data_IF_273104547191
#
_entry.id   IF_273104547191
#
_cell.length_a   1.000
_cell.length_b   1.000
_cell.length_c   1.000
_cell.angle_alpha   90.00
_cell.angle_beta   90.00
_cell.angle_gamma   90.00
#
_symmetry.space_group_name_H-M   'P 1'
#
loop_
_entity.id
_entity.type
_entity.pdbx_description
1 polymer ?
#
# COMPACT_ATOMS: atom_id res chain seq x y z
N UNK A 1 -4.14 -14.52 23.54
CA UNK A 1 -3.32 -14.16 22.37
C UNK A 1 -4.08 -14.32 21.28
N UNK A 2 -4.90 -15.31 21.18
CA UNK A 2 -6.17 -15.73 20.33
C UNK A 2 -7.16 -14.79 19.81
N UNK A 3 -7.79 -14.13 21.02
CA UNK A 3 -8.50 -13.12 20.93
C UNK A 3 -8.18 -11.90 20.54
N UNK A 4 -7.24 -11.09 20.65
CA UNK A 4 -6.75 -10.18 20.40
C UNK A 4 -6.76 -10.21 18.58
N UNK A 5 -5.97 -11.65 17.90
CA UNK A 5 -5.42 -11.51 16.20
C UNK A 5 -6.55 -11.72 15.98
N UNK A 6 -8.25 -12.22 16.15
CA UNK A 6 -9.24 -11.76 15.79
C UNK A 6 -9.54 -10.77 15.75
N UNK A 7 -9.29 -9.54 16.54
CA UNK A 7 -10.04 -7.93 16.63
C UNK A 7 -9.28 -7.51 15.71
N UNK A 8 -7.56 -7.67 15.51
CA UNK A 8 -7.28 -7.23 14.82
C UNK A 8 -6.79 -7.01 12.96
N UNK A 9 -7.88 -8.53 12.81
CA UNK A 9 -8.01 -8.65 11.57
C UNK A 9 -9.40 -8.48 11.08
N UNK A 10 -10.26 -8.23 12.50
CA UNK A 10 -11.29 -7.45 11.94
C UNK A 10 -11.31 -5.94 11.79
N UNK A 11 -10.42 -5.53 11.79
CA UNK A 11 -10.09 -3.86 12.50
C UNK A 11 -9.57 -3.38 10.38
N UNK A 12 -8.87 -4.82 10.16
CA UNK A 12 -8.12 -4.41 8.65
C UNK A 12 -9.41 -4.00 7.44
N UNK A 13 -10.16 -4.59 7.77
CA UNK A 13 -11.76 -4.37 6.50
C UNK A 13 -11.57 -2.64 5.96
N UNK A 14 -11.44 -1.61 6.57
CA UNK A 14 -11.97 -0.40 6.07
C UNK A 14 -10.23 0.05 5.35
N UNK A 15 -8.95 -0.75 6.02
CA UNK A 15 -7.95 -0.29 5.59
C UNK A 15 -7.39 -0.93 3.52
N UNK A 16 -7.83 -1.98 4.19
CA UNK A 16 -8.00 -2.73 2.54
C UNK A 16 -9.04 -2.51 1.29
N UNK A 17 -10.10 -1.84 1.93
CA UNK A 17 -10.61 -1.21 1.10
C UNK A 17 -9.90 0.12 0.44
N UNK A 18 -9.45 0.98 1.31
CA UNK A 18 -8.79 2.00 0.87
C UNK A 18 -7.60 1.77 -0.13
N UNK A 19 -6.51 0.73 0.33
CA UNK A 19 -5.37 0.43 -0.70
C UNK A 19 -5.85 -0.47 -1.97
N UNK A 20 -6.90 -1.16 -1.81
CA UNK A 20 -7.24 -1.27 -3.05
C UNK A 20 -8.63 -0.27 -4.33
N UNK A 21 -8.84 0.29 -3.61
CA UNK A 21 -9.06 1.54 -3.88
C UNK A 21 -8.03 2.27 -5.11
N UNK A 22 -6.89 2.99 -3.94
CA UNK A 22 -6.22 3.86 -4.15
C UNK A 22 -5.03 2.89 -5.51
N UNK A 23 -4.92 1.39 -5.72
CA UNK A 23 -3.71 0.99 -6.90
C UNK A 23 -5.13 0.80 -8.24
N UNK A 24 -5.24 2.21 -9.26
CA UNK A 24 -5.83 1.92 -10.47
C UNK A 24 -5.12 0.85 -11.27
N UNK A 25 -5.48 1.01 -12.95
CA UNK A 25 -4.91 0.27 -13.83
C UNK A 25 -3.61 0.70 -14.36
N UNK A 26 -3.89 2.29 -14.14
CA UNK A 26 -2.42 3.28 -14.68
C UNK A 26 -0.73 2.51 -13.63
N UNK A 27 -1.12 2.43 -12.52
CA UNK A 27 -0.10 1.81 -11.57
C UNK A 27 0.02 1.05 -12.54
N UNK A 28 -0.52 -0.62 -12.39
CA UNK A 28 0.06 -2.05 -13.18
C UNK A 28 0.99 -1.73 -14.29
N UNK A 29 0.38 -1.07 -15.22
CA UNK A 29 0.71 -0.82 -16.67
C UNK A 29 2.18 0.31 -16.30
N UNK A 30 2.09 0.66 -15.53
CA UNK A 30 3.37 1.87 -15.16
C UNK A 30 4.04 1.01 -14.41
N UNK A 31 3.77 0.06 -13.88
CA UNK A 31 5.07 -0.78 -12.79
C UNK A 31 5.60 -1.79 -14.05
N UNK A 32 4.97 -2.93 -14.77
CA UNK A 32 5.70 -3.39 -15.94
C UNK A 32 6.24 -2.67 -16.68
N UNK A 33 5.67 -1.57 -17.35
CA UNK A 33 6.96 -0.97 -17.91
C UNK A 33 8.12 -0.36 -17.37
N UNK A 34 8.07 0.06 -16.26
CA UNK A 34 9.14 0.55 -14.68
C UNK A 34 10.11 -0.69 -14.58
N UNK A 35 9.90 -1.97 -14.53
CA UNK A 35 10.44 -2.72 -14.95
C UNK A 35 11.45 -3.29 -15.43
N UNK A 36 10.67 -2.98 -16.45
CA UNK A 36 11.43 -3.33 -18.39
C UNK A 36 12.51 -2.27 -18.17
N UNK A 37 12.56 -0.93 -18.03
CA UNK A 37 13.58 -0.19 -18.24
C UNK A 37 13.95 0.08 -17.38
N UNK A 38 13.85 -0.13 -16.08
CA UNK A 38 14.75 0.14 -14.80
C UNK A 38 15.28 -1.10 -13.97
N UNK A 39 14.62 -1.77 -14.47
CA UNK A 39 14.75 -3.25 -13.60
C UNK A 39 14.31 -3.67 -11.85
N UNK A 40 15.27 -3.74 -11.05
CA UNK A 40 14.77 -3.93 -9.51
C UNK A 40 15.14 -2.55 -8.89
N UNK A 41 15.72 -1.35 -9.81
CA UNK A 41 16.29 0.18 -9.12
C UNK A 41 14.96 0.45 -8.26
N UNK A 42 13.95 0.47 -8.53
CA UNK A 42 12.99 0.80 -8.33
C UNK A 42 11.42 0.51 -7.14
N UNK A 43 12.61 -0.77 -7.10
CA UNK A 43 11.86 -1.52 -5.99
C UNK A 43 11.96 -0.76 -4.51
N UNK A 44 13.10 -0.69 -4.50
CA UNK A 44 13.82 0.18 -3.21
C UNK A 44 12.57 1.61 -3.30
N UNK A 45 12.26 2.08 -3.74
CA UNK A 45 10.98 2.87 -3.40
C UNK A 45 10.09 2.96 -2.85
N UNK A 46 9.18 1.44 -3.49
CA UNK A 46 8.36 0.95 -2.34
C UNK A 46 8.10 1.44 -0.73
N UNK A 47 9.20 0.92 -0.20
CA UNK A 47 8.84 1.02 0.77
C UNK A 47 9.34 2.23 1.70
N UNK A 48 10.24 3.28 0.88
CA UNK A 48 9.77 4.65 0.80
C UNK A 48 8.59 5.06 0.67
N UNK A 49 7.82 5.06 -0.72
CA UNK A 49 6.88 5.82 -0.50
C UNK A 49 5.94 5.40 0.63
N UNK A 50 5.82 4.06 1.34
CA UNK A 50 5.18 3.80 2.21
C UNK A 50 5.22 5.08 3.11
N UNK A 51 6.66 4.98 3.41
CA UNK A 51 6.98 5.60 4.86
C UNK A 51 6.49 7.42 4.82
N UNK A 52 6.61 7.79 3.48
CA UNK A 52 6.01 8.83 3.17
C UNK A 52 4.70 9.31 3.75
N UNK A 53 3.84 7.88 2.85
CA UNK A 53 2.83 8.19 2.45
C UNK A 53 1.46 7.64 4.28
N UNK A 54 1.90 7.38 4.74
CA UNK A 54 2.25 6.37 6.11
C UNK A 54 1.59 7.49 6.67
N UNK A 55 2.16 9.63 7.35
CA UNK A 55 1.57 9.95 7.98
C UNK A 55 0.05 10.78 7.38
N UNK A 56 0.06 10.44 6.08
CA UNK A 56 -1.31 11.18 5.54
C UNK A 56 -2.07 10.09 5.54
N UNK A 57 -2.21 8.72 5.66
CA UNK A 57 -3.04 7.51 5.92
C UNK A 57 -3.34 7.81 7.21
N UNK A 58 -2.60 8.38 8.14
CA UNK A 58 -2.94 8.07 9.55
C UNK A 58 -3.87 9.35 10.48
N UNK A 59 -3.55 10.52 9.47
CA UNK A 59 -3.99 12.08 9.82
C UNK A 59 -5.03 12.37 9.38
N UNK A 60 -5.24 11.55 7.42
CA UNK A 60 -6.09 12.27 6.80
C UNK A 60 -7.89 11.64 7.07
N UNK A 61 -7.53 10.65 7.59
CA UNK A 61 -9.39 9.83 8.06
C UNK A 61 -9.27 9.69 9.08
N UNK A 62 -8.76 10.42 9.96
CA UNK A 62 -9.58 10.97 11.54
C UNK A 62 -10.24 11.93 11.50
#
# INVERSE_FOLDING_TARGET
MIIRLTKTLSELGPGLLYAGAAVGVSHLLMSTKAGANYQYIFLMLVPLIHLIKYPFYKFGPQ
#
